data_IF_714282431951
#
_entry.id   IF_714282431951
#
_cell.length_a   1.000
_cell.length_b   1.000
_cell.length_c   1.000
_cell.angle_alpha   90.00
_cell.angle_beta   90.00
_cell.angle_gamma   90.00
#
_symmetry.space_group_name_H-M   'P 1'
#
loop_
_entity.id
_entity.type
_entity.pdbx_description
1 polymer ?
#
# COMPACT_ATOMS: atom_id res chain seq x y z
N UNK A 1 28.59 93.95 60.26
CA UNK A 1 29.16 94.24 61.55
C UNK A 1 31.14 94.61 60.81
N UNK A 2 31.11 96.25 60.54
CA UNK A 2 32.00 96.92 61.58
C UNK A 2 33.03 96.00 62.37
N UNK A 3 34.23 96.13 61.87
CA UNK A 3 35.53 97.20 61.99
C UNK A 3 35.94 97.60 61.32
N UNK A 4 36.41 98.65 61.37
CA UNK A 4 37.44 99.87 60.68
C UNK A 4 38.59 99.68 62.05
N UNK A 5 39.50 99.68 61.47
CA UNK A 5 40.72 99.76 62.91
C UNK A 5 42.16 100.30 61.22
N UNK A 6 42.58 101.37 61.40
CA UNK A 6 43.77 101.99 61.69
C UNK A 6 44.58 102.17 60.14
N UNK A 7 44.15 103.27 59.11
CA UNK A 7 44.99 104.21 58.52
C UNK A 7 46.46 104.24 59.51
N UNK A 8 47.80 103.99 59.11
CA UNK A 8 48.87 104.83 59.62
C UNK A 8 49.30 104.80 58.11
N UNK A 9 49.23 106.19 57.69
CA UNK A 9 50.20 106.39 56.77
C UNK A 9 51.57 107.21 57.49
N UNK A 10 52.47 106.77 56.64
CA UNK A 10 54.35 106.30 56.86
C UNK A 10 54.44 107.35 57.48
N UNK A 11 55.34 106.75 59.01
CA UNK A 11 56.15 107.44 59.06
C UNK A 11 57.35 107.10 58.33
N UNK A 12 57.71 107.87 57.56
CA UNK A 12 59.24 108.45 56.92
C UNK A 12 60.33 108.30 57.54
N UNK A 13 60.67 107.05 58.28
CA UNK A 13 62.07 107.12 58.95
C UNK A 13 63.20 106.04 57.99
N UNK A 14 63.33 107.20 57.10
CA UNK A 14 65.28 107.27 56.80
C UNK A 14 65.34 106.17 55.72
N UNK A 15 64.69 106.84 54.09
CA UNK A 15 65.70 106.12 53.10
C UNK A 15 66.91 106.61 53.44
N UNK A 16 67.55 105.58 54.64
CA UNK A 16 69.11 105.44 54.41
C UNK A 16 69.28 104.87 52.91
N UNK A 17 69.56 104.85 51.99
CA UNK A 17 70.02 104.09 50.26
C UNK A 17 70.16 103.09 50.87
N UNK A 18 69.07 101.80 50.75
CA UNK A 18 69.49 100.44 50.42
C UNK A 18 69.73 100.85 49.24
N UNK A 19 70.97 99.85 49.10
CA UNK A 19 71.83 99.85 47.77
C UNK A 19 70.81 99.34 46.60
N UNK A 20 71.03 99.77 45.40
CA UNK A 20 69.80 99.77 44.97
C UNK A 20 69.43 97.65 44.41
N UNK A 21 71.18 96.89 44.42
CA UNK A 21 71.06 95.94 44.60
C UNK A 21 70.54 95.16 46.07
N UNK A 22 69.38 95.29 47.01
CA UNK A 22 69.32 95.20 48.22
C UNK A 22 67.59 95.12 47.65
N UNK A 23 66.99 95.89 47.22
CA UNK A 23 65.82 96.58 46.61
C UNK A 23 65.61 95.50 45.16
N UNK A 24 66.48 95.66 44.64
CA UNK A 24 66.67 94.84 43.48
C UNK A 24 66.57 93.04 43.75
N UNK A 25 67.02 92.68 44.64
CA UNK A 25 67.01 91.26 45.36
C UNK A 25 65.75 91.03 45.84
N UNK A 26 65.12 91.93 46.93
CA UNK A 26 63.81 91.73 47.51
C UNK A 26 63.08 91.82 45.87
N UNK A 27 62.92 92.05 44.68
CA UNK A 27 62.43 92.19 43.63
C UNK A 27 62.32 90.86 43.14
N UNK A 28 63.71 90.32 42.85
CA UNK A 28 64.32 88.91 42.84
C UNK A 28 63.13 87.87 43.80
N UNK A 29 63.73 88.19 45.21
CA UNK A 29 62.82 87.01 45.81
C UNK A 29 61.36 87.67 45.51
N UNK A 30 60.38 88.10 45.48
CA UNK A 30 59.36 88.38 45.35
C UNK A 30 58.67 87.98 44.00
N UNK A 31 59.56 88.05 42.89
CA UNK A 31 58.92 87.39 41.55
C UNK A 31 59.26 85.64 42.08
N UNK A 32 60.47 84.97 42.27
CA UNK A 32 60.78 83.64 43.01
C UNK A 32 59.52 83.01 43.69
N UNK A 33 59.09 83.94 44.77
CA UNK A 33 57.77 83.23 45.75
C UNK A 33 56.66 83.49 44.69
N UNK A 34 56.53 84.04 44.10
CA UNK A 34 55.29 83.89 43.33
C UNK A 34 55.09 83.27 41.70
N UNK A 35 56.78 82.93 41.06
CA UNK A 35 56.93 82.13 40.16
C UNK A 35 56.65 80.48 40.73
N UNK A 36 56.88 80.29 42.38
CA UNK A 36 56.94 78.99 43.07
C UNK A 36 55.25 78.80 43.55
N UNK A 37 54.73 80.07 43.75
CA UNK A 37 53.25 79.75 44.01
C UNK A 37 52.29 78.63 42.65
N UNK A 38 52.91 79.94 41.64
CA UNK A 38 52.49 79.58 40.07
C UNK A 38 52.79 77.98 39.74
N UNK A 39 54.19 77.70 40.31
CA UNK A 39 54.39 76.41 39.72
C UNK A 39 53.88 75.19 40.35
N UNK A 40 53.34 75.37 42.12
CA UNK A 40 52.74 74.56 42.69
C UNK A 40 51.08 74.71 42.74
N UNK A 41 50.56 75.77 41.90
CA UNK A 41 49.13 76.21 41.60
C UNK A 41 49.45 74.99 39.84
N UNK A 42 50.10 75.26 39.67
CA UNK A 42 50.58 74.89 37.94
C UNK A 42 50.47 73.04 38.28
N UNK A 43 51.13 72.55 39.11
CA UNK A 43 51.42 71.50 39.69
C UNK A 43 49.74 70.70 39.76
N UNK A 44 48.95 71.14 40.95
CA UNK A 44 47.92 71.51 41.64
C UNK A 44 46.55 70.78 40.27
N UNK A 45 46.94 71.51 39.23
CA UNK A 45 45.94 72.39 37.89
C UNK A 45 46.19 71.26 37.12
N UNK A 46 47.67 70.42 36.93
CA UNK A 46 47.84 69.17 35.96
C UNK A 46 47.33 68.10 36.98
N UNK A 47 47.52 68.03 37.95
CA UNK A 47 46.93 66.93 39.07
C UNK A 47 45.14 66.58 38.72
N UNK A 48 44.60 67.65 39.15
CA UNK A 48 43.34 67.25 39.00
C UNK A 48 42.65 67.30 37.69
N UNK A 49 43.49 68.17 36.43
CA UNK A 49 43.22 67.40 34.93
C UNK A 49 43.59 66.02 34.78
N UNK A 50 44.51 65.58 35.12
CA UNK A 50 44.96 64.00 34.88
C UNK A 50 43.88 62.91 35.27
N UNK A 51 43.33 63.52 37.16
CA UNK A 51 42.47 63.34 38.10
C UNK A 51 40.68 62.75 36.78
N UNK A 52 40.63 63.99 36.47
CA UNK A 52 39.03 64.52 35.48
C UNK A 52 39.68 63.67 33.96
N UNK A 53 40.80 63.69 33.65
CA UNK A 53 40.95 62.83 32.58
C UNK A 53 40.72 61.30 32.35
N UNK A 54 41.32 60.79 33.52
CA UNK A 54 41.26 59.29 33.87
C UNK A 54 39.82 59.04 34.06
N UNK A 55 38.84 59.92 34.80
CA UNK A 55 37.35 59.60 35.25
C UNK A 55 36.73 59.86 33.67
N UNK A 56 37.21 60.66 32.76
CA UNK A 56 36.45 60.36 31.53
C UNK A 56 36.75 59.89 30.61
N UNK A 57 37.46 59.08 30.71
CA UNK A 57 38.25 57.88 29.92
C UNK A 57 37.75 56.70 30.66
N UNK A 58 37.27 56.11 31.85
CA UNK A 58 36.51 55.24 32.20
C UNK A 58 35.05 55.87 31.71
N UNK A 59 34.56 57.13 32.10
CA UNK A 59 33.12 57.20 31.66
C UNK A 59 33.42 56.83 30.11
N UNK A 60 33.70 56.96 29.27
CA UNK A 60 33.83 56.71 27.80
C UNK A 60 33.85 55.07 27.51
N UNK A 61 34.76 54.16 28.59
CA UNK A 61 34.76 52.97 28.32
C UNK A 61 33.39 52.36 28.53
N UNK A 62 32.85 52.61 30.10
CA UNK A 62 31.53 52.76 30.46
C UNK A 62 30.39 52.58 29.54
N UNK A 63 30.57 53.70 28.69
CA UNK A 63 29.21 53.60 27.37
C UNK A 63 29.82 52.99 26.34
N UNK A 64 30.53 53.14 25.71
CA UNK A 64 30.95 51.80 25.04
C UNK A 64 30.78 50.42 25.63
N UNK A 65 30.76 49.99 26.51
CA UNK A 65 29.93 48.58 27.15
C UNK A 65 28.25 48.88 26.94
N UNK A 66 28.09 49.98 27.64
CA UNK A 66 26.47 49.91 27.50
C UNK A 66 25.68 50.22 26.48
N UNK A 67 26.60 50.48 25.19
CA UNK A 67 25.88 50.80 24.18
C UNK A 67 26.06 49.30 23.25
N UNK A 68 27.26 48.48 23.66
CA UNK A 68 27.24 46.71 22.90
C UNK A 68 26.56 45.84 23.66
N UNK A 69 26.02 46.00 25.35
CA UNK A 69 25.32 45.26 25.52
C UNK A 69 23.71 45.63 25.45
N UNK A 70 23.24 47.48 24.71
CA UNK A 70 22.24 47.12 24.45
C UNK A 70 21.76 46.65 22.61
N UNK A 71 22.92 46.89 22.19
CA UNK A 71 22.73 45.80 20.62
C UNK A 71 22.94 44.53 20.48
N UNK A 72 23.65 43.92 22.08
CA UNK A 72 23.64 42.45 22.25
C UNK A 72 21.93 41.86 22.24
N UNK A 73 21.98 42.46 23.20
CA UNK A 73 19.85 42.53 23.62
C UNK A 73 19.47 42.02 22.42
N UNK A 74 19.09 43.73 21.79
CA UNK A 74 18.80 43.27 20.54
C UNK A 74 18.90 42.68 19.26
N UNK A 75 19.98 42.14 19.34
CA UNK A 75 20.53 40.99 18.09
C UNK A 75 19.69 39.47 18.74
N UNK A 76 19.91 39.46 20.14
CA UNK A 76 19.58 38.19 20.88
C UNK A 76 18.11 37.97 20.87
N UNK A 77 17.17 39.42 20.59
CA UNK A 77 15.70 39.58 20.21
C UNK A 77 15.49 39.12 18.77
N UNK A 78 15.87 39.63 18.06
CA UNK A 78 16.13 39.56 16.54
C UNK A 78 16.36 38.08 16.29
N UNK A 79 17.05 36.95 16.59
CA UNK A 79 17.75 35.46 16.49
C UNK A 79 16.45 35.15 17.32
N UNK A 80 15.70 35.18 18.43
CA UNK A 80 14.46 34.42 18.77
C UNK A 80 13.23 34.40 18.12
N UNK A 81 13.26 36.14 17.55
CA UNK A 81 12.09 35.76 16.41
C UNK A 81 11.96 35.10 15.14
N UNK A 82 13.36 35.25 14.84
CA UNK A 82 13.98 34.67 13.35
C UNK A 82 13.68 33.25 14.14
N UNK A 83 14.24 32.77 15.26
CA UNK A 83 14.13 31.16 15.39
C UNK A 83 12.41 30.68 15.35
N UNK A 84 12.12 31.51 15.71
CA UNK A 84 10.35 31.55 16.11
C UNK A 84 9.43 30.96 14.57
N UNK A 85 10.33 32.20 13.77
CA UNK A 85 9.54 32.00 12.57
C UNK A 85 9.82 31.17 11.45
N UNK A 86 11.23 30.67 11.99
CA UNK A 86 11.56 29.24 11.13
C UNK A 86 10.88 27.77 11.64
N UNK A 87 10.81 27.86 13.12
CA UNK A 87 9.35 27.10 13.50
C UNK A 87 8.34 27.29 12.80
N UNK A 88 7.87 27.90 12.69
CA UNK A 88 6.60 28.48 12.04
C UNK A 88 6.86 27.75 10.29
N UNK A 89 7.63 28.39 10.04
CA UNK A 89 8.11 27.38 8.58
C UNK A 89 7.57 26.34 8.51
N UNK A 90 8.87 25.40 9.59
CA UNK A 90 9.15 23.81 9.26
C UNK A 90 7.65 23.55 9.71
N UNK A 91 6.97 24.34 10.57
CA UNK A 91 5.11 23.34 10.91
C UNK A 91 4.63 23.56 9.83
N UNK A 92 4.47 24.55 8.95
CA UNK A 92 4.10 24.95 8.10
C UNK A 92 4.10 23.83 6.92
N UNK A 93 5.58 23.87 6.57
CA UNK A 93 6.04 22.72 5.28
C UNK A 93 5.82 20.91 6.17
N UNK A 94 5.84 20.56 7.01
CA UNK A 94 5.39 19.59 7.73
C UNK A 94 3.73 19.18 7.64
N UNK A 95 2.79 20.37 7.68
CA UNK A 95 1.27 20.57 7.42
C UNK A 95 1.46 20.57 5.52
N UNK A 96 1.91 21.34 5.00
CA UNK A 96 1.66 20.93 3.34
C UNK A 96 2.27 19.68 2.90
N UNK A 97 3.02 18.55 3.58
CA UNK A 97 3.83 17.47 2.77
C UNK A 97 2.07 16.44 3.64
N UNK A 98 2.06 17.12 4.82
CA UNK A 98 0.74 15.84 5.34
C UNK A 98 -0.09 15.71 4.15
N UNK A 99 -1.20 17.12 3.78
CA UNK A 99 -1.87 17.13 3.08
C UNK A 99 -1.92 16.87 1.71
N UNK A 100 -0.67 17.23 1.07
CA UNK A 100 -0.03 16.20 0.09
C UNK A 100 -0.36 14.92 0.14
N UNK A 101 0.80 14.51 0.92
CA UNK A 101 0.23 12.63 1.05
C UNK A 101 -1.23 12.47 1.32
N UNK A 102 -1.84 12.97 1.94
CA UNK A 102 -3.27 13.27 1.79
C UNK A 102 -3.99 13.10 0.32
N UNK A 103 -4.15 14.19 -0.05
CA UNK A 103 -4.21 14.23 -1.54
C UNK A 103 -4.03 13.55 -2.14
N UNK A 104 -2.65 13.35 -2.23
CA UNK A 104 -2.16 11.81 -3.33
C UNK A 104 -2.82 10.62 -3.03
N UNK A 105 -3.18 9.96 -1.32
CA UNK A 105 -4.55 8.93 -1.20
C UNK A 105 -5.90 8.92 -2.07
N UNK A 106 -6.30 10.06 -1.55
CA UNK A 106 -7.60 10.58 -2.20
C UNK A 106 -7.39 10.26 -3.85
N UNK A 107 -6.82 10.77 -4.36
CA UNK A 107 -6.08 10.74 -6.12
C UNK A 107 -6.30 9.47 -6.36
N UNK A 108 -5.21 8.36 -5.37
CA UNK A 108 -5.61 6.90 -5.52
C UNK A 108 -6.93 6.04 -5.33
N UNK A 109 -7.75 6.30 -4.35
CA UNK A 109 -9.22 6.14 -3.79
C UNK A 109 -10.10 6.68 -5.13
N UNK A 110 -9.98 7.88 -5.93
CA UNK A 110 -10.75 7.80 -6.72
C UNK A 110 -10.47 7.49 -7.92
N UNK A 111 -8.93 7.08 -8.44
CA UNK A 111 -8.70 6.08 -9.05
C UNK A 111 -8.99 4.86 -8.93
N UNK A 112 -8.98 4.14 -7.69
CA UNK A 112 -9.64 2.60 -7.80
C UNK A 112 -11.55 3.01 -7.87
N UNK A 113 -11.98 3.56 -7.30
CA UNK A 113 -13.37 4.16 -7.30
C UNK A 113 -13.67 4.30 -8.82
N UNK A 114 -12.90 5.14 -10.08
CA UNK A 114 -13.15 5.17 -11.16
C UNK A 114 -13.30 3.77 -12.47
N UNK A 115 -12.02 2.60 -11.83
CA UNK A 115 -11.67 1.59 -12.31
C UNK A 115 -12.83 0.70 -11.77
N UNK A 116 -13.46 0.41 -10.36
CA UNK A 116 -14.65 0.10 -10.24
C UNK A 116 -15.84 0.47 -11.20
N UNK A 117 -16.32 1.36 -11.37
CA UNK A 117 -17.01 2.47 -11.99
C UNK A 117 -17.43 1.23 -13.12
N UNK A 118 -15.52 1.94 -13.91
CA UNK A 118 -15.86 0.80 -15.53
C UNK A 118 -16.25 -0.11 -15.49
N UNK A 119 -15.89 -0.50 -14.61
CA UNK A 119 -16.17 -2.50 -14.23
C UNK A 119 -17.56 -2.80 -14.02
N UNK A 120 -18.37 -1.95 -13.31
CA UNK A 120 -19.75 -2.29 -12.98
C UNK A 120 -20.40 -1.89 -14.39
N UNK A 121 -20.18 -0.39 -15.28
CA UNK A 121 -20.70 -0.60 -16.21
C UNK A 121 -20.40 -1.48 -17.32
N UNK A 122 -18.94 -2.32 -17.34
CA UNK A 122 -19.09 -3.12 -18.54
C UNK A 122 -20.11 -4.60 -18.00
N UNK A 123 -20.00 -4.86 -16.71
CA UNK A 123 -21.10 -5.57 -16.04
C UNK A 123 -22.50 -5.57 -16.82
N UNK A 124 -22.96 -4.18 -15.96
CA UNK A 124 -24.27 -3.94 -16.45
C UNK A 124 -24.50 -4.07 -17.66
N UNK A 125 -23.54 -3.67 -18.90
CA UNK A 125 -24.07 -3.26 -19.77
C UNK A 125 -23.70 -4.76 -20.87
N UNK A 126 -23.14 -5.81 -19.94
CA UNK A 126 -23.33 -7.23 -20.95
C UNK A 126 -24.74 -7.59 -20.09
N UNK A 127 -25.21 -7.27 -18.58
CA UNK A 127 -26.30 -7.94 -17.81
C UNK A 127 -28.07 -7.87 -18.81
N UNK A 128 -27.38 -6.34 -19.40
CA UNK A 128 -28.79 -5.47 -20.60
C UNK A 128 -28.68 -6.24 -21.83
N UNK A 129 -27.57 -6.75 -22.38
CA UNK A 129 -27.19 -7.32 -23.94
C UNK A 129 -28.16 -8.87 -23.27
N UNK A 130 -27.33 -9.49 -22.04
CA UNK A 130 -28.07 -10.81 -21.99
C UNK A 130 -29.39 -10.86 -21.69
N UNK A 131 -30.28 -9.93 -21.12
CA UNK A 131 -31.51 -9.21 -20.62
C UNK A 131 -32.15 -9.47 -22.24
N UNK A 132 -31.75 -8.66 -23.73
CA UNK A 132 -32.10 -8.12 -24.73
C UNK A 132 -32.09 -9.72 -25.59
N UNK A 133 -31.32 -10.69 -24.57
CA UNK A 133 -31.32 -11.98 -25.84
C UNK A 133 -32.13 -13.00 -25.07
N UNK A 134 -31.95 -13.11 -23.60
CA UNK A 134 -33.15 -13.38 -23.59
C UNK A 134 -34.84 -13.15 -23.53
N UNK A 135 -34.49 -12.04 -23.91
CA UNK A 135 -36.11 -11.56 -24.24
C UNK A 135 -36.52 -11.59 -26.05
N UNK A 136 -35.73 -11.75 -26.03
CA UNK A 136 -35.54 -12.20 -27.92
C UNK A 136 -36.03 -13.77 -27.70
N UNK A 137 -35.06 -14.30 -27.15
CA UNK A 137 -35.63 -16.05 -26.78
C UNK A 137 -37.15 -16.46 -26.41
N UNK A 138 -37.93 -15.77 -25.46
CA UNK A 138 -38.92 -15.58 -24.84
C UNK A 138 -39.85 -15.41 -26.10
N UNK A 139 -39.52 -14.27 -27.18
CA UNK A 139 -40.46 -13.90 -28.27
C UNK A 139 -40.51 -14.67 -29.31
N UNK A 140 -39.28 -15.73 -29.77
CA UNK A 140 -39.13 -16.63 -30.54
C UNK A 140 -40.39 -18.16 -29.76
N UNK A 141 -40.43 -18.42 -28.60
CA UNK A 141 -40.81 -19.20 -28.02
C UNK A 141 -42.33 -19.15 -28.54
N UNK A 142 -42.39 -17.65 -27.90
CA UNK A 142 -44.00 -17.58 -27.83
C UNK A 142 -44.76 -17.28 -29.23
N UNK A 143 -43.79 -16.87 -30.15
CA UNK A 143 -44.31 -17.58 -31.72
C UNK A 143 -44.94 -18.54 -31.85
N UNK A 144 -43.34 -19.53 -31.52
CA UNK A 144 -43.38 -21.05 -31.69
C UNK A 144 -44.83 -21.50 -31.21
N UNK A 145 -45.12 -20.92 -29.97
CA UNK A 145 -46.43 -21.50 -29.09
C UNK A 145 -47.81 -21.36 -29.78
N UNK A 146 -47.62 -19.43 -30.05
CA UNK A 146 -48.75 -19.18 -30.97
C UNK A 146 -49.13 -20.12 -32.70
N UNK A 147 -47.87 -20.37 -33.39
CA UNK A 147 -47.73 -21.02 -34.33
C UNK A 147 -48.41 -22.63 -34.13
N UNK A 148 -47.90 -23.21 -32.72
CA UNK A 148 -48.52 -24.58 -32.73
C UNK A 148 -49.88 -24.44 -31.82
N UNK A 149 -50.22 -23.48 -31.57
CA UNK A 149 -51.76 -23.15 -30.99
C UNK A 149 -52.90 -23.03 -32.49
N UNK A 150 -52.23 -22.58 -33.28
CA UNK A 150 -52.96 -22.45 -34.78
C UNK A 150 -52.88 -23.89 -35.38
N UNK A 151 -52.03 -24.71 -35.36
CA UNK A 151 -52.13 -25.77 -35.72
C UNK A 151 -53.08 -27.12 -35.12
N UNK A 152 -52.88 -26.35 -33.89
CA UNK A 152 -53.96 -27.15 -32.74
C UNK A 152 -55.46 -26.78 -32.96
N UNK A 153 -55.62 -25.91 -33.88
CA UNK A 153 -57.02 -25.22 -33.68
C UNK A 153 -57.67 -26.22 -34.97
N UNK A 154 -56.43 -25.61 -36.36
CA UNK A 154 -56.91 -26.19 -37.48
C UNK A 154 -57.44 -27.99 -37.27
N UNK A 155 -56.52 -28.84 -37.14
CA UNK A 155 -56.49 -29.98 -36.12
C UNK A 155 -57.81 -30.19 -35.46
N UNK A 156 -58.10 -29.60 -35.00
CA UNK A 156 -59.44 -29.25 -34.11
C UNK A 156 -60.76 -29.39 -34.97
N UNK A 157 -60.59 -29.03 -36.03
CA UNK A 157 -61.84 -27.80 -36.80
C UNK A 157 -61.63 -29.55 -38.14
N UNK A 158 -60.30 -29.64 -38.44
CA UNK A 158 -60.42 -31.12 -39.28
C UNK A 158 -61.37 -31.85 -38.89
N UNK A 159 -61.17 -32.38 -36.91
CA UNK A 159 -61.81 -33.57 -36.96
C UNK A 159 -62.83 -33.25 -36.29
N UNK A 160 -63.18 -31.94 -36.19
CA UNK A 160 -65.06 -31.59 -36.09
C UNK A 160 -66.07 -31.85 -37.41
N UNK A 161 -65.05 -31.83 -38.37
CA UNK A 161 -65.54 -31.53 -39.83
C UNK A 161 -65.95 -33.42 -40.03
N UNK A 162 -64.45 -34.14 -39.88
CA UNK A 162 -64.65 -36.05 -40.43
C UNK A 162 -65.62 -36.31 -39.09
N UNK A 163 -65.90 -35.43 -38.00
CA UNK A 163 -67.05 -36.21 -37.23
C UNK A 163 -68.23 -35.93 -37.37
N UNK A 164 -68.46 -34.60 -38.20
CA UNK A 164 -70.23 -34.73 -38.74
C UNK A 164 -69.81 -35.42 -39.87
N UNK A 165 -69.19 -35.10 -40.76
CA UNK A 165 -69.31 -36.34 -42.25
C UNK A 165 -69.64 -37.91 -41.78
N UNK A 166 -68.92 -38.19 -40.60
CA UNK A 166 -68.92 -39.95 -40.13
C UNK A 166 -70.58 -39.85 -39.44
N UNK A 167 -70.96 -39.00 -38.91
CA UNK A 167 -72.34 -39.26 -38.25
C UNK A 167 -72.85 -39.00 -39.56
N UNK A 168 -73.04 -38.11 -40.39
CA UNK A 168 -74.12 -38.20 -41.48
C UNK A 168 -74.23 -39.45 -42.33
N UNK A 169 -72.69 -40.06 -42.76
CA UNK A 169 -72.66 -41.40 -43.36
C UNK A 169 -73.19 -42.75 -42.40
N UNK A 170 -72.87 -42.35 -40.99
CA UNK A 170 -73.82 -43.27 -39.51
C UNK A 170 -75.27 -43.12 -39.89
N UNK A 171 -75.74 -42.14 -40.48
CA UNK A 171 -77.31 -41.77 -40.81
C UNK A 171 -77.63 -42.65 -42.26
N UNK A 172 -77.12 -42.06 -42.96
CA UNK A 172 -76.77 -42.67 -44.57
C UNK A 172 -76.95 -43.81 -44.50
N UNK A 173 -76.02 -44.96 -43.43
CA UNK A 173 -75.63 -45.93 -43.35
C UNK A 173 -77.11 -47.10 -42.66
N UNK A 174 -77.57 -46.16 -41.59
CA UNK A 174 -78.60 -46.40 -40.68
C UNK A 174 -79.69 -46.36 -41.88
N UNK A 175 -80.17 -45.50 -42.63
CA UNK A 175 -81.56 -45.48 -43.72
C UNK A 175 -81.14 -46.80 -44.10
N UNK A 176 -80.35 -47.21 -44.94
CA UNK A 176 -80.01 -47.84 -46.45
C UNK A 176 -80.17 -49.17 -45.26
N UNK A 177 -79.47 -49.82 -44.02
CA UNK A 177 -79.88 -50.83 -43.41
C UNK A 177 -81.57 -51.00 -43.18
N UNK A 178 -82.00 -49.44 -42.83
CA UNK A 178 -83.57 -50.03 -42.72
C UNK A 178 -84.04 -50.65 -43.73
N UNK A 179 -84.12 -50.06 -44.84
CA UNK A 179 -83.97 -50.28 -46.30
C UNK A 179 -84.20 -51.98 -46.53
N UNK A 180 -82.93 -52.22 -46.21
CA UNK A 180 -82.03 -53.51 -46.48
C UNK A 180 -83.24 -54.38 -45.61
N UNK A 181 -83.10 -54.01 -44.38
CA UNK A 181 -84.12 -54.92 -43.53
C UNK A 181 -85.69 -55.27 -44.37
N UNK A 182 -86.07 -53.63 -44.57
CA UNK A 182 -87.58 -54.04 -45.19
C UNK A 182 -87.80 -54.77 -46.59
N UNK A 183 -86.49 -54.90 -47.26
CA UNK A 183 -86.28 -55.46 -48.31
C UNK A 183 -86.57 -57.17 -47.91
N UNK A 184 -85.42 -57.23 -47.02
CA UNK A 184 -85.53 -58.65 -46.44
C UNK A 184 -86.47 -59.63 -45.75
N UNK A 185 -87.16 -58.70 -44.78
CA UNK A 185 -88.40 -58.87 -44.27
C UNK A 185 -89.55 -59.61 -45.60
N UNK A 186 -89.90 -58.53 -46.87
CA UNK A 186 -90.24 -58.66 -47.91
C UNK A 186 -89.81 -59.87 -49.05
N UNK A 187 -88.16 -60.23 -48.82
CA UNK A 187 -87.68 -61.37 -49.35
C UNK A 187 -87.60 -62.69 -48.63
N UNK A 188 -88.27 -62.66 -47.50
CA UNK A 188 -87.63 -63.81 -46.23
C UNK A 188 -88.65 -65.15 -46.72
N UNK A 189 -90.06 -64.51 -47.52
CA UNK A 189 -90.70 -66.01 -48.27
C UNK A 189 -89.91 -66.46 -49.65
N UNK A 190 -88.57 -65.85 -50.11
CA UNK A 190 -88.63 -66.19 -51.05
C UNK A 190 -87.06 -67.01 -51.10
N UNK A 191 -86.26 -67.31 -50.05
CA UNK A 191 -84.61 -67.54 -50.43
C UNK A 191 -84.62 -68.43 -49.64
N UNK A 192 -85.75 -69.71 -49.08
CA UNK A 192 -85.69 -70.88 -48.87
C UNK A 192 -85.21 -72.05 -50.05
N UNK A 193 -85.36 -71.21 -51.43
CA UNK A 193 -85.49 -72.30 -52.18
C UNK A 193 -84.06 -72.45 -53.72
N UNK A 194 -83.42 -71.71 -52.81
CA UNK A 194 -82.31 -71.38 -54.10
C UNK A 194 -80.68 -71.11 -53.73
N UNK A 195 -80.37 -72.47 -53.24
CA UNK A 195 -79.03 -72.65 -52.89
C UNK A 195 -78.47 -74.62 -53.44
N UNK A 196 -77.84 -74.32 -55.13
CA UNK A 196 -77.34 -75.58 -55.32
C UNK A 196 -76.70 -74.88 -56.88
N UNK A 197 -75.65 -74.90 -56.97
CA UNK A 197 -74.69 -74.58 -58.10
C UNK A 197 -73.73 -74.26 -58.20
N UNK A 198 -72.02 -74.79 -57.64
CA UNK A 198 -70.83 -74.75 -58.32
C UNK A 198 -70.87 -74.39 -59.96
N UNK A 199 -69.89 -73.81 -60.41
CA UNK A 199 -68.80 -74.27 -60.92
C UNK A 199 -67.55 -73.01 -61.31
N UNK A 200 -66.15 -73.60 -61.78
CA UNK A 200 -65.42 -72.62 -62.39
C UNK A 200 -65.07 -73.26 -63.57
N UNK A 201 -64.40 -72.23 -64.27
CA UNK A 201 -63.64 -73.09 -65.86
C UNK A 201 -62.10 -72.05 -65.80
N UNK A 202 -61.61 -72.97 -66.36
CA UNK A 202 -59.81 -72.85 -66.91
C UNK A 202 -59.37 -73.19 -68.66
N UNK A 203 -58.47 -72.24 -69.19
CA UNK A 203 -58.06 -72.58 -70.49
C UNK A 203 -56.65 -72.37 -70.44
N UNK A 204 -56.08 -73.25 -71.30
CA UNK A 204 -54.76 -73.44 -71.81
C UNK A 204 -53.99 -72.45 -73.32
N UNK A 205 -52.88 -72.54 -73.22
CA UNK A 205 -51.42 -73.16 -74.13
C UNK A 205 -51.78 -72.17 -75.69
N UNK A 206 -50.70 -71.50 -76.09
CA UNK A 206 -50.15 -71.05 -76.74
C UNK A 206 -48.55 -71.01 -77.22
N UNK A 207 -48.04 -72.32 -78.01
CA UNK A 207 -46.07 -72.60 -77.88
C UNK A 207 -45.64 -73.27 -78.93
N UNK A 208 -45.36 -71.92 -80.00
CA UNK A 208 -44.24 -72.17 -80.86
C UNK A 208 -43.57 -71.20 -81.83
N UNK A 209 -43.43 -69.58 -81.43
CA UNK A 209 -42.81 -68.64 -81.94
C UNK A 209 -41.72 -68.70 -80.81
N UNK A 210 -41.86 -69.12 -79.65
CA UNK A 210 -41.23 -68.74 -78.87
C UNK A 210 -39.61 -69.12 -78.46
N UNK A 211 -39.06 -69.93 -79.72
CA UNK A 211 -38.05 -70.70 -78.95
C UNK A 211 -37.01 -69.73 -79.21
N UNK A 212 -36.59 -69.02 -80.01
CA UNK A 212 -35.55 -68.02 -80.53
C UNK A 212 -35.24 -66.71 -79.87
N UNK A 213 -36.64 -66.01 -79.73
CA UNK A 213 -37.11 -65.14 -78.50
C UNK A 213 -36.68 -65.86 -77.08
N UNK A 214 -36.53 -67.08 -77.01
CA UNK A 214 -36.41 -67.78 -75.77
C UNK A 214 -34.49 -67.44 -75.54
N UNK A 215 -34.25 -68.35 -76.70
CA UNK A 215 -32.48 -68.19 -76.13
C UNK A 215 -32.03 -66.81 -76.09
N UNK A 216 -32.09 -65.93 -76.85
CA UNK A 216 -31.82 -64.53 -76.34
C UNK A 216 -32.37 -64.28 -75.52
N UNK A 217 -33.51 -64.15 -74.35
CA UNK A 217 -33.99 -64.26 -73.90
C UNK A 217 -33.17 -64.75 -72.33
N UNK A 218 -32.84 -66.10 -72.32
CA UNK A 218 -31.52 -66.88 -71.50
C UNK A 218 -30.65 -66.50 -72.11
N UNK A 219 -29.89 -65.84 -72.66
CA UNK A 219 -28.21 -65.71 -72.78
C UNK A 219 -28.34 -64.36 -72.03
N UNK A 220 -29.37 -63.11 -72.29
CA UNK A 220 -29.75 -62.21 -71.03
C UNK A 220 -30.17 -62.13 -69.80
N UNK A 221 -30.60 -63.35 -69.61
CA UNK A 221 -30.84 -63.96 -68.55
C UNK A 221 -29.82 -64.35 -67.52
N UNK A 222 -28.86 -65.46 -68.46
CA UNK A 222 -27.76 -65.70 -67.64
C UNK A 222 -26.68 -65.04 -67.37
N UNK A 223 -26.64 -63.75 -68.19
CA UNK A 223 -25.73 -62.79 -67.57
C UNK A 223 -26.62 -61.65 -66.68
N UNK A 224 -27.50 -61.59 -66.39
CA UNK A 224 -28.08 -61.02 -65.31
C UNK A 224 -28.04 -61.73 -64.38
N UNK A 225 -27.83 -62.70 -64.43
CA UNK A 225 -27.48 -63.91 -63.18
C UNK A 225 -26.24 -64.11 -62.97
N UNK A 226 -25.43 -63.71 -63.76
CA UNK A 226 -24.08 -63.62 -63.44
C UNK A 226 -23.34 -62.18 -62.48
N UNK A 227 -24.18 -61.22 -62.95
CA UNK A 227 -24.21 -60.25 -62.40
C UNK A 227 -24.63 -60.32 -60.82
N UNK A 228 -25.70 -60.90 -60.80
CA UNK A 228 -26.60 -61.00 -59.64
C UNK A 228 -25.85 -62.01 -58.65
N UNK A 229 -24.88 -63.21 -59.14
CA UNK A 229 -24.31 -63.74 -58.48
C UNK A 229 -22.84 -62.97 -57.92
N UNK A 230 -22.22 -62.17 -59.06
CA UNK A 230 -21.14 -61.62 -58.10
C UNK A 230 -21.37 -60.65 -57.28
N UNK A 231 -22.46 -59.46 -57.44
CA UNK A 231 -23.05 -59.10 -56.58
C UNK A 231 -23.41 -59.58 -54.69
N UNK A 232 -24.27 -61.18 -55.13
CA UNK A 232 -23.94 -62.07 -54.03
C UNK A 232 -22.76 -62.54 -53.50
N UNK A 233 -21.80 -62.50 -54.10
CA UNK A 233 -20.46 -63.01 -53.73
C UNK A 233 -19.79 -61.98 -53.03
N UNK A 234 -20.07 -60.97 -53.33
CA UNK A 234 -19.46 -59.38 -52.54
C UNK A 234 -20.42 -59.04 -51.56
N UNK A 235 -21.83 -59.30 -51.23
CA UNK A 235 -22.34 -59.02 -50.38
C UNK A 235 -21.70 -60.13 -49.35
N UNK A 236 -21.95 -61.77 -49.90
CA UNK A 236 -21.35 -62.43 -48.84
C UNK A 236 -19.57 -62.27 -48.12
N UNK A 237 -18.64 -61.82 -49.00
CA UNK A 237 -17.48 -61.81 -48.58
C UNK A 237 -17.80 -60.50 -47.06
N UNK A 238 -18.39 -59.35 -47.69
CA UNK A 238 -18.47 -58.08 -46.59
C UNK A 238 -19.29 -58.79 -45.20
N UNK A 239 -19.97 -60.02 -45.23
CA UNK A 239 -20.68 -60.46 -44.38
C UNK A 239 -19.67 -61.28 -43.33
N UNK A 240 -18.93 -61.61 -44.26
CA UNK A 240 -17.82 -62.29 -43.86
C UNK A 240 -16.78 -62.02 -42.76
N UNK A 241 -16.66 -60.95 -43.23
CA UNK A 241 -15.40 -60.14 -42.50
C UNK A 241 -16.44 -59.23 -41.73
N UNK A 242 -17.45 -58.92 -41.76
CA UNK A 242 -18.62 -58.23 -40.54
C UNK A 242 -18.46 -59.53 -39.52
N UNK A 243 -18.77 -61.04 -39.75
CA UNK A 243 -19.14 -62.28 -38.59
C UNK A 243 -17.53 -62.53 -38.24
N UNK A 244 -16.36 -62.18 -39.01
CA UNK A 244 -15.34 -61.80 -38.49
C UNK A 244 -14.47 -60.99 -37.34
N UNK A 245 -15.09 -59.51 -37.73
CA UNK A 245 -14.75 -59.14 -36.39
C UNK A 245 -16.19 -58.75 -35.40
N UNK A 246 -17.37 -59.11 -35.60
CA UNK A 246 -18.23 -59.85 -34.61
C UNK A 246 -17.28 -61.03 -33.77
N UNK A 247 -16.79 -61.46 -34.49
CA UNK A 247 -16.38 -62.76 -33.80
C UNK A 247 -15.20 -62.38 -32.84
N UNK A 248 -14.22 -61.62 -33.60
CA UNK A 248 -13.13 -61.10 -32.50
C UNK A 248 -13.75 -60.22 -31.27
N UNK A 249 -15.01 -59.33 -31.53
CA UNK A 249 -15.66 -58.68 -30.74
C UNK A 249 -15.81 -59.43 -29.38
N UNK A 250 -16.69 -60.39 -29.43
CA UNK A 250 -17.10 -61.76 -28.72
C UNK A 250 -16.10 -62.30 -28.43
N UNK A 251 -15.16 -62.76 -28.31
CA UNK A 251 -13.80 -63.46 -27.91
C UNK A 251 -12.90 -62.43 -26.86
N UNK A 252 -12.78 -61.27 -27.14
CA UNK A 252 -12.81 -59.79 -26.77
C UNK A 252 -13.46 -59.87 -25.50
N UNK A 253 -14.82 -59.50 -25.60
CA UNK A 253 -15.54 -58.56 -25.02
C UNK A 253 -16.20 -59.93 -24.06
N UNK A 254 -16.31 -61.04 -24.36
CA UNK A 254 -17.03 -62.32 -23.72
C UNK A 254 -18.87 -62.15 -23.60
N UNK A 255 -19.10 -61.17 -24.48
CA UNK A 255 -20.89 -60.82 -24.72
C UNK A 255 -21.25 -61.84 -26.17
N UNK A 256 -22.16 -62.21 -25.94
CA UNK A 256 -22.74 -63.26 -26.89
C UNK A 256 -23.98 -62.80 -27.59
N UNK A 257 -24.70 -61.49 -27.21
CA UNK A 257 -25.58 -60.63 -27.56
C UNK A 257 -25.23 -59.80 -28.67
N UNK A 258 -25.86 -60.32 -30.06
CA UNK A 258 -25.29 -58.86 -30.73
C UNK A 258 -26.09 -57.89 -30.62
N UNK A 259 -27.57 -57.71 -30.06
CA UNK A 259 -27.91 -56.33 -29.20
C UNK A 259 -27.46 -55.84 -28.43
N UNK A 260 -26.40 -56.05 -27.77
CA UNK A 260 -25.84 -55.81 -26.61
C UNK A 260 -24.27 -55.49 -26.68
N UNK A 261 -23.55 -55.78 -27.64
CA UNK A 261 -22.54 -55.66 -28.38
C UNK A 261 -22.76 -54.28 -29.21
N UNK A 262 -23.97 -54.18 -29.59
CA UNK A 262 -24.13 -52.58 -31.08
C UNK A 262 -24.68 -51.74 -29.84
N UNK A 263 -25.31 -52.26 -28.83
CA UNK A 263 -25.25 -50.72 -27.54
C UNK A 263 -24.42 -50.12 -26.97
N UNK A 264 -23.66 -51.25 -26.71
CA UNK A 264 -22.28 -51.16 -26.00
C UNK A 264 -21.14 -50.06 -27.02
N UNK A 265 -21.37 -50.04 -28.40
CA UNK A 265 -20.78 -49.80 -29.50
C UNK A 265 -21.36 -47.92 -29.67
N UNK A 266 -22.51 -47.90 -29.57
CA UNK A 266 -23.43 -47.17 -29.50
C UNK A 266 -22.57 -45.94 -28.46
N UNK A 267 -22.94 -46.57 -26.94
CA UNK A 267 -22.52 -45.80 -25.66
C UNK A 267 -20.93 -45.53 -25.80
N UNK A 268 -20.21 -46.34 -26.49
CA UNK A 268 -18.72 -46.29 -26.34
C UNK A 268 -18.16 -45.04 -27.55
N UNK A 269 -18.92 -44.84 -28.44
CA UNK A 269 -19.62 -43.76 -29.89
C UNK A 269 -19.69 -42.43 -28.68
N UNK A 270 -20.80 -42.22 -28.36
CA UNK A 270 -21.37 -41.28 -27.15
C UNK A 270 -20.28 -40.47 -26.64
N UNK A 271 -19.67 -41.58 -26.07
CA UNK A 271 -18.88 -41.35 -24.89
C UNK A 271 -17.41 -40.57 -25.80
N UNK A 272 -17.23 -41.32 -26.90
CA UNK A 272 -15.84 -41.08 -27.51
C UNK A 272 -16.31 -39.70 -27.70
N UNK A 273 -17.54 -39.40 -28.74
CA UNK A 273 -17.87 -38.08 -28.76
C UNK A 273 -17.82 -37.07 -27.87
N UNK A 274 -18.45 -37.32 -26.52
CA UNK A 274 -18.18 -36.22 -25.62
C UNK A 274 -16.76 -36.17 -25.21
N UNK A 275 -15.85 -37.03 -25.12
CA UNK A 275 -14.88 -36.95 -25.22
C UNK A 275 -14.02 -35.65 -26.15
N UNK A 276 -14.18 -36.07 -27.58
CA UNK A 276 -13.70 -35.26 -28.43
C UNK A 276 -14.24 -33.56 -27.95
N UNK A 277 -15.84 -33.61 -27.82
CA UNK A 277 -16.19 -32.23 -27.19
C UNK A 277 -15.26 -31.62 -26.64
N UNK A 278 -15.28 -32.45 -25.47
CA UNK A 278 -14.28 -32.64 -23.99
C UNK A 278 -12.96 -31.88 -24.39
N UNK A 279 -12.28 -32.62 -25.17
CA UNK A 279 -10.75 -32.27 -25.52
C UNK A 279 -11.19 -30.58 -26.41
N UNK A 280 -12.07 -30.43 -27.07
CA UNK A 280 -12.34 -28.82 -28.07
C UNK A 280 -12.22 -28.12 -27.27
N UNK A 281 -13.11 -28.24 -26.11
CA UNK A 281 -13.63 -27.22 -24.93
C UNK A 281 -11.81 -27.02 -24.25
N UNK A 282 -11.27 -28.22 -23.76
CA UNK A 282 -10.10 -27.61 -23.34
C UNK A 282 -8.90 -27.42 -23.98
N UNK A 283 -8.91 -27.30 -25.88
CA UNK A 283 -8.03 -27.04 -26.36
C UNK A 283 -7.91 -25.75 -26.44
N UNK A 284 -9.73 -25.05 -26.35
CA UNK A 284 -9.98 -24.15 -26.43
C UNK A 284 -9.43 -23.04 -25.27
N UNK A 285 -10.25 -23.27 -23.91
CA UNK A 285 -8.93 -22.84 -22.72
C UNK A 285 -7.74 -22.67 -22.52
N UNK A 286 -7.16 -23.66 -23.14
CA UNK A 286 -5.79 -23.60 -23.41
C UNK A 286 -5.19 -22.58 -24.06
N UNK A 287 -5.96 -22.40 -25.39
CA UNK A 287 -5.42 -21.12 -26.17
C UNK A 287 -5.87 -20.23 -25.55
N UNK A 288 -6.87 -19.89 -24.49
CA UNK A 288 -7.68 -18.29 -24.03
C UNK A 288 -6.29 -18.15 -22.74
N UNK A 289 -6.31 -19.05 -22.20
CA UNK A 289 -4.94 -18.87 -20.92
C UNK A 289 -3.60 -18.83 -21.84
N UNK A 290 -3.16 -19.25 -22.66
CA UNK A 290 -1.92 -19.28 -23.57
C UNK A 290 -2.14 -17.33 -23.47
N UNK A 291 -3.32 -17.17 -24.26
CA UNK A 291 -3.50 -15.75 -24.63
C UNK A 291 -3.64 -14.79 -23.51
N UNK A 292 -3.84 -15.07 -22.32
CA UNK A 292 -3.73 -14.47 -21.05
C UNK A 292 -2.40 -14.29 -20.27
N UNK A 293 -1.79 -15.39 -20.41
CA UNK A 293 -0.27 -15.35 -19.76
C UNK A 293 0.45 -14.47 -21.17
N UNK A 294 0.23 -14.88 -22.65
CA UNK A 294 1.03 -13.36 -23.19
C UNK A 294 0.72 -12.04 -23.19
N UNK A 295 -0.48 -11.94 -22.56
CA UNK A 295 -0.99 -10.08 -21.93
C UNK A 295 -0.38 -10.23 -20.85
N UNK A 296 -0.26 -11.00 -20.12
CA UNK A 296 0.23 -10.88 -18.55
C UNK A 296 1.73 -10.48 -18.60
N UNK A 297 2.36 -11.58 -19.71
CA UNK A 297 4.05 -11.21 -19.97
C UNK A 297 4.15 -9.66 -20.74
N UNK A 298 3.50 -9.41 -21.54
CA UNK A 298 3.54 -7.95 -21.82
C UNK A 298 3.18 -6.83 -20.86
N UNK A 299 1.90 -7.18 -20.12
CA UNK A 299 2.15 -6.18 -18.70
C UNK A 299 3.37 -5.95 -17.98
N UNK A 300 4.13 -7.19 -17.57
CA UNK A 300 5.03 -6.83 -16.91
C UNK A 300 6.01 -6.47 -17.34
N UNK A 301 6.81 -6.86 -19.11
CA UNK A 301 7.47 -6.39 -19.99
C UNK A 301 7.03 -4.18 -19.20
N UNK A 302 6.01 -4.13 -19.57
CA UNK A 302 5.79 -2.58 -20.15
C UNK A 302 5.90 -1.97 -18.32
N UNK A 303 5.79 -2.72 -17.44
CA UNK A 303 5.74 -2.12 -15.90
C UNK A 303 7.50 -2.25 -15.87
N UNK A 304 8.27 -3.43 -16.06
CA UNK A 304 9.77 -3.32 -15.85
C UNK A 304 10.56 -1.86 -17.23
N UNK A 305 9.98 -1.86 -18.19
CA UNK A 305 10.28 -0.46 -18.81
C UNK A 305 9.57 0.69 -18.46
N UNK A 306 8.27 0.71 -17.79
CA UNK A 306 8.32 1.98 -17.05
C UNK A 306 8.38 2.18 -15.43
N UNK A 307 8.93 1.51 -14.80
CA UNK A 307 10.06 0.76 -13.26
C UNK A 307 11.17 1.73 -14.11
N UNK A 308 12.45 0.70 -14.89
CA UNK A 308 13.43 1.52 -15.94
C UNK A 308 13.05 3.21 -15.75
N UNK A 309 12.23 3.32 -16.81
CA UNK A 309 12.09 5.06 -16.70
C UNK A 309 11.73 5.73 -15.54
N UNK A 310 11.41 5.59 -14.77
CA UNK A 310 11.18 6.29 -13.10
C UNK A 310 12.32 5.82 -12.62
N UNK A 311 13.04 5.05 -12.65
CA UNK A 311 14.37 4.81 -12.02
C UNK A 311 15.31 6.07 -12.73
N UNK A 312 15.08 5.99 -14.43
CA UNK A 312 16.20 7.11 -14.74
C UNK A 312 15.46 8.42 -14.83
N UNK A 313 14.01 8.64 -14.36
CA UNK A 313 13.74 9.76 -14.13
C UNK A 313 14.11 10.29 -12.85
N UNK A 314 13.93 9.48 -11.36
CA UNK A 314 14.82 9.93 -10.33
C UNK A 314 16.07 10.28 -10.25
N UNK A 315 16.91 9.52 -11.27
CA UNK A 315 18.68 9.61 -11.56
C UNK A 315 18.84 11.12 -12.10
N UNK A 316 17.94 11.32 -12.55
CA UNK A 316 18.01 12.65 -13.47
C UNK A 316 17.20 13.99 -12.56
N UNK A 317 16.63 14.39 -11.14
CA UNK A 317 16.44 14.85 -10.73
C UNK A 317 18.17 15.62 -9.90
N UNK A 318 18.40 16.64 -10.23
CA UNK A 318 20.06 17.12 -9.90
C UNK A 318 19.66 17.51 -8.24
N UNK A 319 18.67 17.43 -7.78
CA UNK A 319 18.79 18.03 -6.31
C UNK A 319 18.62 16.98 -5.34
N UNK A 320 18.53 15.55 -5.39
CA UNK A 320 18.30 14.67 -4.81
C UNK A 320 19.62 13.46 -4.82
N UNK A 321 19.64 14.25 -5.66
CA UNK A 321 21.80 13.48 -5.91
C UNK A 321 22.92 14.27 -5.49
N UNK A 322 22.64 15.79 -5.25
CA UNK A 322 23.00 16.22 -4.02
C UNK A 322 22.77 16.15 -2.95
N UNK A 323 21.73 15.95 -2.22
CA UNK A 323 21.40 16.02 -1.18
C UNK A 323 21.80 14.08 -0.50
N UNK A 324 21.58 13.26 -1.38
CA UNK A 324 22.60 12.14 -1.35
C UNK A 324 23.74 12.38 -1.05
N UNK A 325 24.72 12.77 -1.80
CA UNK A 325 26.00 12.80 -1.51
C UNK A 325 26.12 14.11 -0.46
N UNK A 326 25.44 14.53 -0.40
CA UNK A 326 25.45 15.13 1.91
C UNK A 326 25.15 14.56 2.51
N UNK A 327 24.04 13.70 2.27
CA UNK A 327 23.73 12.79 3.78
C UNK A 327 25.25 11.26 3.59
N UNK A 328 25.45 11.00 2.45
CA UNK A 328 27.00 10.15 2.70
C UNK A 328 27.99 10.60 3.01
N UNK A 329 28.11 11.43 2.94
CA UNK A 329 28.90 12.38 3.82
C UNK A 329 29.04 12.51 5.26
N UNK A 330 27.84 12.87 5.42
CA UNK A 330 27.33 13.02 7.04
C UNK A 330 27.89 11.36 7.44
N UNK A 331 27.15 10.86 7.19
CA UNK A 331 27.46 9.33 7.28
C UNK A 331 28.69 8.56 7.85
N UNK A 332 29.45 8.95 6.57
CA UNK A 332 30.89 8.82 6.67
C UNK A 332 31.65 9.62 7.46
N UNK A 333 31.45 10.99 7.97
CA UNK A 333 31.83 11.80 8.94
C UNK A 333 31.37 11.07 10.40
N UNK A 334 30.52 11.02 10.25
CA UNK A 334 29.67 9.98 11.63
C UNK A 334 30.49 8.50 11.79
N UNK A 335 30.94 7.91 10.81
CA UNK A 335 31.13 6.52 11.21
C UNK A 335 32.43 6.72 11.64
N UNK A 336 33.63 8.02 10.86
CA UNK A 336 35.04 8.10 11.41
C UNK A 336 35.12 8.89 12.87
N UNK A 337 33.86 9.31 13.20
CA UNK A 337 33.72 9.74 14.68
C UNK A 337 33.88 8.72 15.12
N UNK A 338 32.91 7.41 15.40
CA UNK A 338 32.36 6.33 15.74
C UNK A 338 33.72 5.53 15.78
N UNK A 339 35.04 5.30 14.81
CA UNK A 339 35.76 4.86 14.90
C UNK A 339 36.60 5.25 15.66
N UNK A 340 36.83 6.86 15.68
CA UNK A 340 37.66 7.73 16.65
C UNK A 340 37.25 7.25 17.72
N UNK A 341 36.20 7.17 18.50
CA UNK A 341 35.88 6.90 19.95
C UNK A 341 36.14 5.71 20.33
N UNK A 342 36.08 4.44 19.70
CA UNK A 342 36.29 2.86 19.45
C UNK A 342 37.81 2.62 19.83
N UNK A 343 38.35 3.83 19.16
CA UNK A 343 40.13 3.86 19.38
C UNK A 343 40.74 4.16 20.73
N UNK A 344 39.91 5.14 20.89
CA UNK A 344 40.26 5.99 22.27
C UNK A 344 39.95 5.21 23.24
N UNK A 345 38.43 4.46 23.26
CA UNK A 345 38.46 2.99 24.37
C UNK A 345 38.94 1.94 24.17
N UNK A 346 39.89 1.60 22.96
CA UNK A 346 40.42 0.64 22.87
C UNK A 346 42.05 1.40 23.54
N UNK A 347 42.58 2.31 23.41
CA UNK A 347 44.02 2.92 23.86
C UNK A 347 43.99 3.09 25.84
N UNK A 348 42.59 3.55 26.23
CA UNK A 348 42.05 3.59 27.53
C UNK A 348 41.78 2.20 28.34
N UNK A 349 40.97 1.45 27.61
CA UNK A 349 41.14 -0.04 27.63
C UNK A 349 42.17 -0.50 28.96
N UNK A 350 43.42 -0.54 28.59
CA UNK A 350 44.95 -1.39 29.12
C UNK A 350 45.08 -0.25 30.43
N UNK A 351 44.72 0.59 30.43
CA UNK A 351 45.01 1.57 31.72
C UNK A 351 44.07 1.78 32.80
N UNK A 352 42.93 1.13 32.01
CA UNK A 352 41.69 1.10 33.57
C UNK A 352 41.68 -0.42 33.99
N UNK A 353 42.03 -1.22 33.10
CA UNK A 353 42.01 -2.56 33.37
C UNK A 353 43.14 -2.29 34.63
N UNK A 354 44.56 -1.76 34.22
CA UNK A 354 45.17 -1.65 35.01
C UNK A 354 45.33 -1.30 36.28
N UNK A 355 45.01 0.19 36.14
CA UNK A 355 44.29 0.70 37.54
C UNK A 355 43.57 -0.45 38.30
N UNK A 356 42.15 -0.80 37.88
CA UNK A 356 41.95 -1.52 38.58
C UNK A 356 41.90 -3.14 39.37
N UNK A 357 43.00 -3.66 38.48
CA UNK A 357 44.11 -4.93 38.98
C UNK A 357 44.47 -4.32 40.11
N UNK A 358 45.39 -2.76 40.07
CA UNK A 358 46.34 -2.50 40.95
C UNK A 358 45.48 -2.15 42.22
N UNK A 359 43.76 -1.57 42.05
CA UNK A 359 43.38 -1.23 43.10
C UNK A 359 42.69 -2.41 43.88
N UNK A 360 43.03 -3.55 43.31
CA UNK A 360 42.39 -4.61 43.78
C UNK A 360 42.73 -5.43 44.45
N UNK A 361 44.17 -5.62 44.47
CA UNK A 361 45.41 -5.88 44.72
C UNK A 361 45.66 -5.23 46.26
N UNK A 362 45.17 -3.67 46.25
CA UNK A 362 45.89 -3.42 48.06
C UNK A 362 44.10 -3.65 48.68
N UNK A 363 44.77 -3.33 49.52
CA UNK A 363 44.20 -4.42 50.81
C UNK A 363 42.60 -3.72 51.28
N UNK A 364 42.35 -3.23 50.36
CA UNK A 364 40.95 -2.47 50.55
C UNK A 364 39.78 -2.55 50.04
N UNK A 365 39.80 -4.26 49.88
CA UNK A 365 38.53 -4.84 48.68
C UNK A 365 37.75 -5.67 49.96
N UNK A 366 36.44 -5.18 49.81
CA UNK A 366 35.66 -6.37 51.12
C UNK A 366 35.21 -7.52 50.00
N UNK A 367 35.47 -7.47 48.40
CA UNK A 367 35.53 -8.53 47.58
C UNK A 367 35.49 -9.08 47.05
N UNK A 368 36.43 -10.56 47.46
CA UNK A 368 37.47 -11.32 46.95
C UNK A 368 37.26 -11.95 45.22
N UNK A 369 35.59 -12.08 45.16
CA UNK A 369 35.47 -12.25 43.74
C UNK A 369 35.07 -11.10 42.32
N UNK A 370 35.89 -10.01 42.78
CA UNK A 370 36.03 -9.09 42.07
C UNK A 370 37.25 -8.72 41.25
N UNK A 371 37.84 -9.28 41.59
CA UNK A 371 39.46 -9.50 41.39
C UNK A 371 39.35 -10.77 40.15
N UNK A 372 38.72 -12.10 40.24
CA UNK A 372 38.70 -12.75 39.39
C UNK A 372 37.85 -11.79 38.27
N UNK A 373 36.61 -11.22 38.00
CA UNK A 373 35.88 -10.83 37.04
C UNK A 373 36.61 -10.11 36.35
N UNK A 374 37.61 -9.07 36.77
CA UNK A 374 38.38 -8.36 35.98
C UNK A 374 39.87 -8.68 35.18
N UNK A 375 39.86 -10.09 35.80
CA UNK A 375 41.30 -10.72 35.01
C UNK A 375 41.04 -11.30 34.04
N UNK A 376 39.63 -12.15 33.83
CA UNK A 376 38.98 -13.06 32.50
C UNK A 376 38.31 -12.78 31.98
N UNK A 377 37.37 -11.23 31.75
CA UNK A 377 36.67 -10.79 30.52
C UNK A 377 36.57 -8.92 30.85
N UNK A 378 37.63 -8.68 30.67
CA UNK A 378 37.46 -7.19 30.44
C UNK A 378 37.01 -6.58 29.50
N UNK A 379 35.72 -5.96 28.95
CA UNK A 379 35.20 -5.33 27.76
C UNK A 379 34.50 -3.92 28.01
N UNK A 380 35.38 -2.91 27.91
CA UNK A 380 34.71 -2.00 27.87
C UNK A 380 33.81 -1.42 26.65
N UNK A 381 32.48 -1.62 26.88
CA UNK A 381 31.45 -1.49 26.08
C UNK A 381 30.80 -0.31 27.13
N UNK A 382 29.99 0.85 26.20
CA UNK A 382 29.52 2.20 26.88
C UNK A 382 28.52 1.59 27.68
N UNK A 383 27.67 0.85 27.92
CA UNK A 383 27.10 0.58 29.43
C UNK A 383 27.75 -0.05 30.27
N UNK A 384 29.24 -0.49 30.18
CA UNK A 384 29.81 -1.33 31.11
C UNK A 384 31.37 -0.23 31.58
N UNK A 385 31.20 0.43 31.14
CA UNK A 385 32.02 2.01 31.38
C UNK A 385 31.48 2.56 32.31
N UNK A 386 30.29 3.10 32.58
CA UNK A 386 29.59 3.65 33.57
C UNK A 386 30.07 2.51 34.91
N UNK A 387 29.67 1.43 34.85
CA UNK A 387 30.00 0.36 36.19
C UNK A 387 31.19 0.23 36.48
N UNK A 388 32.43 0.20 35.76
CA UNK A 388 33.84 0.02 36.27
C UNK A 388 34.36 1.20 36.48
N UNK A 389 33.44 2.80 35.76
CA UNK A 389 33.85 4.16 37.12
C UNK A 389 33.14 4.45 37.88
N UNK A 390 31.77 3.90 38.33
CA UNK A 390 31.55 3.59 40.13
C UNK A 390 32.37 2.46 40.51
N UNK A 391 32.94 1.83 40.29
CA UNK A 391 33.55 0.84 40.90
C UNK A 391 34.99 1.66 41.18
N UNK A 392 35.40 2.22 40.55
CA UNK A 392 36.77 3.27 40.50
C UNK A 392 36.62 4.24 41.72
N UNK A 393 35.00 4.86 42.08
CA UNK A 393 34.62 5.92 42.67
C UNK A 393 34.99 5.29 43.84
N UNK A 394 33.99 4.61 43.67
CA UNK A 394 34.08 3.74 45.46
C UNK A 394 35.59 3.36 46.00
N UNK A 395 36.45 2.87 44.89
CA UNK A 395 37.59 2.51 45.51
C UNK A 395 38.24 3.94 46.14
N UNK A 396 38.29 5.13 45.50
CA UNK A 396 38.56 6.29 45.73
C UNK A 396 38.07 6.82 46.80
N UNK A 397 36.75 7.05 46.86
CA UNK A 397 36.31 7.08 48.69
C UNK A 397 36.75 6.27 49.63
N UNK A 398 37.20 4.89 49.31
CA UNK A 398 37.37 3.96 50.37
C UNK A 398 39.12 4.73 50.75
N UNK A 399 39.80 4.22 49.77
CA UNK A 399 40.91 5.50 49.65
C UNK A 399 41.59 6.37 50.81
N UNK A 400 40.40 7.39 49.93
CA UNK A 400 40.31 8.67 51.20
C UNK A 400 39.81 8.70 52.22
N UNK A 401 39.24 7.55 52.23
CA UNK A 401 38.93 7.11 53.85
C UNK A 401 39.55 6.66 55.12
N UNK A 402 40.28 5.58 54.10
CA UNK A 402 41.92 5.18 54.61
C UNK A 402 43.12 6.15 54.83
N UNK A 403 42.98 7.15 54.47
CA UNK A 403 44.16 8.13 54.05
C UNK A 403 43.38 9.28 55.11
N UNK A 404 41.72 9.44 55.48
CA UNK A 404 41.78 10.47 56.51
C UNK A 404 41.64 9.47 57.42
N UNK A 405 41.60 8.22 57.86
CA UNK A 405 42.06 7.56 59.29
C UNK A 405 43.61 7.63 59.48
N UNK A 406 44.16 7.54 58.63
CA UNK A 406 46.60 8.03 58.89
C UNK A 406 46.30 9.06 59.41
N UNK A 407 46.02 10.11 58.70
CA UNK A 407 46.27 11.39 59.17
C UNK A 407 45.04 12.50 59.94
N UNK A 408 44.65 12.24 61.07
CA UNK A 408 43.74 12.46 62.06
C UNK A 408 42.83 14.25 61.76
N UNK A 409 42.55 14.45 60.68
CA UNK A 409 41.80 14.97 59.77
C UNK A 409 41.16 15.18 59.11
N UNK A 410 39.76 14.79 59.31
CA UNK A 410 38.75 14.51 58.11
C UNK A 410 38.36 15.69 57.56
N UNK A 411 38.67 16.62 57.97
CA UNK A 411 38.46 17.93 57.37
C UNK A 411 39.09 18.35 56.52
N UNK A 412 40.42 18.13 56.17
CA UNK A 412 41.56 18.92 54.87
C UNK A 412 41.32 17.91 53.46
N UNK A 413 40.93 16.34 53.47
CA UNK A 413 41.24 15.97 52.43
C UNK A 413 39.44 15.97 51.75
N UNK A 414 38.64 16.83 51.98
CA UNK A 414 37.45 16.81 51.37
C UNK A 414 37.70 18.07 50.63
N UNK A 415 38.71 18.38 49.83
CA UNK A 415 39.00 19.47 48.81
C UNK A 415 38.94 18.93 47.44
N UNK A 416 38.09 18.51 46.83
CA UNK A 416 37.97 18.38 45.27
C UNK A 416 37.16 19.06 45.09
N UNK A 417 37.23 20.54 45.09
CA UNK A 417 36.19 21.85 44.96
C UNK A 417 37.67 22.61 44.21
N UNK A 418 38.54 22.40 43.92
CA UNK A 418 39.38 23.63 43.81
C UNK A 418 40.71 22.51 42.62
N UNK A 419 39.57 22.04 41.60
CA UNK A 419 40.17 22.09 40.04
C UNK A 419 39.00 23.18 39.36
N UNK A 420 40.24 24.16 39.01
CA UNK A 420 39.95 25.86 38.19
C UNK A 420 38.25 25.35 37.33
N UNK A 421 36.92 25.39 37.36
CA UNK A 421 36.32 25.61 36.77
C UNK A 421 36.39 26.89 35.62
N UNK A 422 37.93 26.90 35.12
CA UNK A 422 37.75 27.67 33.85
C UNK A 422 38.28 26.36 33.06
N UNK A 423 37.48 25.69 32.14
CA UNK A 423 37.30 26.24 30.36
C UNK A 423 35.77 25.49 30.47
N UNK A 424 34.75 25.29 31.21
CA UNK A 424 33.53 23.99 31.08
C UNK A 424 31.98 25.28 31.13
N UNK A 425 32.02 26.40 30.33
CA UNK A 425 31.09 26.95 30.27
C UNK A 425 30.10 27.28 28.71
N UNK A 426 30.72 26.24 27.58
CA UNK A 426 30.66 26.32 26.40
C UNK A 426 30.28 25.72 26.14
N UNK A 427 29.79 24.35 26.56
CA UNK A 427 28.94 22.86 26.31
C UNK A 427 28.14 22.32 27.17
N UNK A 428 26.90 23.30 27.78
CA UNK A 428 26.14 22.49 28.20
C UNK A 428 24.72 23.83 27.89
N UNK A 429 24.67 23.79 26.42
CA UNK A 429 23.49 24.42 25.78
C UNK A 429 22.90 23.58 24.66
N UNK A 430 23.17 22.16 24.73
CA UNK A 430 22.83 21.51 23.86
C UNK A 430 22.37 20.38 24.08
N UNK A 431 22.48 19.84 25.30
CA UNK A 431 21.45 18.55 25.68
C UNK A 431 20.53 18.36 26.86
N UNK A 432 19.53 19.48 26.54
CA UNK A 432 18.30 19.73 27.84
C UNK A 432 17.18 20.05 27.45
N UNK A 433 17.22 19.46 26.13
CA UNK A 433 15.33 19.64 25.13
C UNK A 433 14.91 17.59 25.08
N UNK A 434 15.12 16.38 25.80
CA UNK A 434 15.18 15.75 26.09
C UNK A 434 14.66 15.06 27.53
N UNK A 435 13.52 16.11 28.02
CA UNK A 435 12.51 15.50 28.88
C UNK A 435 11.02 15.32 28.62
N UNK A 436 10.54 14.55 27.83
CA UNK A 436 9.33 14.44 27.46
C UNK A 436 8.25 15.08 28.29
N UNK A 437 7.46 16.38 28.52
CA UNK A 437 6.27 16.68 28.46
C UNK A 437 5.22 15.29 28.19
N UNK A 438 5.86 14.09 28.78
CA UNK A 438 4.52 13.22 28.83
C UNK A 438 2.94 14.21 30.01
N UNK A 439 2.74 14.80 29.86
CA UNK A 439 1.73 15.64 30.41
C UNK A 439 0.39 16.88 29.65
N UNK A 440 0.83 16.93 28.55
CA UNK A 440 -0.10 17.32 27.68
C UNK A 440 -0.89 16.73 26.44
N UNK A 441 -0.76 15.31 26.35
CA UNK A 441 -1.12 14.13 25.17
C UNK A 441 -2.91 13.30 25.84
N UNK A 442 -3.10 14.29 27.10
CA UNK A 442 -4.78 13.62 27.20
C UNK A 442 -5.56 15.00 26.74
N UNK A 443 -6.18 15.41 26.03
CA UNK A 443 -7.74 15.57 26.09
C UNK A 443 -7.60 15.59 23.83
N UNK A 444 -7.53 14.55 23.45
CA UNK A 444 -8.36 13.91 22.66
C UNK A 444 -9.90 13.52 22.79
N UNK A 445 -10.92 13.99 22.50
CA UNK A 445 -12.33 13.66 22.57
C UNK A 445 -12.01 12.41 21.85
N UNK A 446 -12.43 11.45 22.59
CA UNK A 446 -12.82 10.51 22.16
C UNK A 446 -13.70 9.71 21.71
N UNK A 447 -15.02 10.22 22.45
CA UNK A 447 -15.68 9.59 22.22
C UNK A 447 -16.27 10.72 20.55
N UNK A 448 -16.32 10.52 19.98
CA UNK A 448 -17.02 10.36 18.80
C UNK A 448 -16.63 8.77 18.20
N UNK A 449 -17.55 8.09 18.88
CA UNK A 449 -18.00 6.33 18.47
C UNK A 449 -17.98 6.15 16.75
N UNK A 450 -17.16 5.40 16.62
CA UNK A 450 -17.10 4.57 15.36
C UNK A 450 -18.65 4.43 15.13
N UNK A 451 -19.89 4.62 14.46
CA UNK A 451 -20.86 4.65 14.37
C UNK A 451 -21.01 2.92 13.91
N UNK A 452 -21.58 1.93 14.63
CA UNK A 452 -21.66 0.52 14.60
C UNK A 452 -22.86 0.32 13.12
N UNK A 453 -22.30 -0.54 12.52
CA UNK A 453 -23.15 -0.68 11.06
C UNK A 453 -24.64 -0.71 11.24
N UNK A 454 -25.05 -0.87 12.87
CA UNK A 454 -26.46 -0.91 12.35
C UNK A 454 -27.18 0.59 12.73
N UNK A 455 -26.33 1.21 13.33
CA UNK A 455 -26.72 2.61 13.19
C UNK A 455 -26.93 3.35 12.00
N UNK A 456 -25.75 3.11 11.19
CA UNK A 456 -25.47 4.10 9.57
C UNK A 456 -27.06 2.65 8.51
N UNK A 457 -26.76 1.31 8.93
CA UNK A 457 -28.03 1.35 9.00
C UNK A 457 -29.60 1.48 9.00
N UNK A 458 -29.61 2.23 10.00
CA UNK A 458 -30.52 2.93 10.55
C UNK A 458 -30.70 4.20 9.86
N UNK A 459 -29.72 5.24 9.43
CA UNK A 459 -29.62 6.35 9.28
C UNK A 459 -29.62 6.04 7.57
N UNK A 460 -29.46 5.31 6.83
CA UNK A 460 -29.87 4.54 5.42
C UNK A 460 -31.28 4.57 5.06
N UNK A 461 -31.63 4.05 5.84
CA UNK A 461 -33.20 3.48 5.90
C UNK A 461 -34.09 4.68 6.31
N UNK A 462 -33.60 5.99 7.04
CA UNK A 462 -34.72 7.13 7.58
C UNK A 462 -34.20 7.64 6.50
N UNK A 463 -33.14 7.88 5.58
CA UNK A 463 -32.63 8.63 4.45
C UNK A 463 -33.87 8.02 2.91
N UNK A 464 -33.43 6.52 3.09
CA UNK A 464 -34.80 6.31 2.07
C UNK A 464 -36.12 6.59 2.36
N UNK A 465 -36.90 6.12 3.61
CA UNK A 465 -38.28 7.00 3.74
C UNK A 465 -37.91 8.15 3.62
N UNK A 466 -36.97 9.34 4.13
CA UNK A 466 -37.71 10.67 3.84
C UNK A 466 -37.52 10.91 1.98
N UNK A 467 -36.98 10.12 1.48
CA UNK A 467 -37.08 10.07 -0.22
C UNK A 467 -38.55 9.66 -0.81
N UNK A 468 -38.47 7.91 -0.32
CA UNK A 468 -40.06 7.74 -0.55
C UNK A 468 -41.13 8.72 -0.26
N UNK A 469 -41.14 8.94 1.01
CA UNK A 469 -42.02 10.32 1.64
C UNK A 469 -42.27 11.48 0.42
N UNK A 470 -40.61 11.98 0.31
CA UNK A 470 -41.05 12.97 -0.87
C UNK A 470 -41.56 12.38 -2.38
N UNK A 471 -40.98 11.67 -2.68
CA UNK A 471 -41.47 11.18 -4.12
C UNK A 471 -43.14 10.97 -4.00
N UNK A 472 -43.54 10.71 -2.61
CA UNK A 472 -44.72 10.55 -2.63
C UNK A 472 -45.87 11.74 -2.51
N UNK A 473 -44.70 12.95 -2.03
CA UNK A 473 -45.65 14.64 -1.56
C UNK A 473 -45.71 15.15 -3.17
N UNK A 474 -44.71 14.34 -4.17
CA UNK A 474 -44.36 15.21 -5.64
C UNK A 474 -45.58 14.51 -6.81
N UNK A 475 -46.26 13.02 -6.35
CA UNK A 475 -47.56 12.54 -7.18
C UNK A 475 -48.58 13.44 -6.44
#
# INVERSE_FOLDING_TARGET
MFTNFYKKTPTKSSILSEPISISLQREVDNYTRKLEQEKRRLYALEETYNMAHKENLQKKQKIKELKQQQQDIQIKLLETQIKSQKSQIDQAISKYNENETENDKLKQEINSLRKERVLHLQVSDKLEENMQKAQRQTLNILASIEHNKEKTEKNKEQILKLRQLNEEDKKLTLNKYEEAKKKSEEERPKYEILKSGNKKENYDQDIVLTQELLKKRLKHLIACNKEKVKVIEQYSKNLKVIEEAFSQIQENTGINDIDEISNTFIKSEEQNYSLYNYVDILSQDIDNLESFNQELHKKCQDQIKENAAKERAQLQTPLEEKQYKKLKNIIQEKQQNIEQVNNMIKEIKPSVQEILIDLSKSGLNENQNKKFDYEIGFDLTENNLEYFLADIENYINILISYKGMENGDINKSLHIEQMSIKDSKNNKKKDLNNELNLDEFINIDINKELLSHNKLKEIVMEGMEKKKAKILQAQ
#
